data_IF_857845595452
#
_entry.id   IF_857845595452
#
_cell.length_a   1.000
_cell.length_b   1.000
_cell.length_c   1.000
_cell.angle_alpha   90.00
_cell.angle_beta   90.00
_cell.angle_gamma   90.00
#
_symmetry.space_group_name_H-M   'P 1'
#
loop_
_entity.id
_entity.type
_entity.pdbx_description
1 polymer ?
#
# COMPACT_ATOMS: atom_id res chain seq x y z
N UNK A 1 11.67 8.61 -10.23
CA UNK A 1 12.66 7.42 -9.67
C UNK A 1 12.14 6.05 -10.78
N UNK A 2 13.32 5.33 -11.25
CA UNK A 2 12.66 4.45 -12.44
C UNK A 2 13.17 2.96 -11.58
N UNK A 3 12.25 2.42 -11.32
CA UNK A 3 11.83 0.88 -10.57
C UNK A 3 12.90 0.32 -11.45
N UNK A 4 13.80 -0.20 -11.91
CA UNK A 4 14.36 -0.68 -12.87
C UNK A 4 15.14 -2.07 -12.04
N UNK A 5 14.51 -3.35 -11.55
CA UNK A 5 14.65 -3.96 -10.88
C UNK A 5 15.12 -5.01 -12.35
N UNK A 6 16.01 -5.77 -11.78
CA UNK A 6 15.99 -7.14 -12.77
C UNK A 6 15.21 -8.13 -13.12
N UNK A 7 14.26 -7.85 -12.37
CA UNK A 7 12.62 -8.89 -12.90
C UNK A 7 11.99 -7.89 -14.02
N UNK A 8 11.98 -6.76 -13.84
CA UNK A 8 11.10 -5.33 -14.56
C UNK A 8 12.12 -5.78 -16.03
N UNK A 9 13.77 -5.69 -15.98
CA UNK A 9 14.44 -6.05 -17.39
C UNK A 9 13.73 -7.00 -17.72
N UNK A 10 13.91 -8.66 -17.38
CA UNK A 10 14.08 -9.56 -17.73
C UNK A 10 12.37 -10.28 -18.26
N UNK A 11 11.66 -9.11 -17.93
CA UNK A 11 10.35 -8.79 -17.95
C UNK A 11 10.38 -8.03 -19.61
N UNK A 12 10.99 -7.00 -19.25
CA UNK A 12 10.73 -6.29 -20.89
C UNK A 12 11.44 -7.24 -21.88
N UNK A 13 12.73 -7.83 -21.41
CA UNK A 13 13.39 -9.02 -22.32
C UNK A 13 12.34 -10.00 -23.38
N UNK A 14 11.84 -10.88 -21.83
CA UNK A 14 10.42 -11.33 -22.26
C UNK A 14 9.41 -11.50 -23.46
N UNK A 15 9.26 -10.00 -23.46
CA UNK A 15 8.14 -8.98 -23.89
C UNK A 15 8.76 -9.15 -25.50
N UNK A 16 9.38 -8.77 -25.60
CA UNK A 16 10.67 -8.57 -26.58
C UNK A 16 10.73 -9.53 -27.45
N UNK A 17 11.27 -10.41 -26.80
CA UNK A 17 12.05 -11.87 -27.59
C UNK A 17 10.36 -12.62 -28.11
N UNK A 18 9.27 -12.38 -27.56
CA UNK A 18 8.18 -12.93 -28.11
C UNK A 18 7.19 -12.02 -29.12
N UNK A 19 8.05 -10.68 -29.47
CA UNK A 19 7.36 -9.76 -30.45
C UNK A 19 6.17 -9.62 -29.93
N UNK A 20 5.80 -9.13 -28.53
CA UNK A 20 4.56 -8.83 -28.32
C UNK A 20 4.70 -6.86 -27.91
N UNK A 21 3.53 -6.31 -28.04
CA UNK A 21 3.69 -4.97 -28.41
C UNK A 21 3.27 -4.67 -26.85
N UNK A 22 4.05 -3.40 -26.03
CA UNK A 22 3.97 -3.00 -24.18
C UNK A 22 2.64 -2.06 -24.96
N UNK A 23 1.30 -2.07 -23.95
CA UNK A 23 0.11 -1.18 -24.29
C UNK A 23 -0.12 -0.07 -22.57
N UNK A 24 0.06 0.49 -22.46
CA UNK A 24 -0.26 1.53 -21.55
C UNK A 24 -1.48 1.37 -20.95
N UNK A 25 -1.72 1.31 -19.78
CA UNK A 25 -3.13 1.54 -18.71
C UNK A 25 -3.99 2.48 -18.73
N UNK A 26 -5.10 3.05 -20.12
CA UNK A 26 -6.19 3.46 -20.29
C UNK A 26 -7.31 3.23 -19.35
N UNK A 27 -7.70 4.34 -18.14
CA UNK A 27 -8.56 4.36 -17.54
C UNK A 27 -10.01 4.75 -18.43
N UNK A 28 -10.79 3.71 -17.82
CA UNK A 28 -12.05 3.28 -18.63
C UNK A 28 -12.47 2.29 -19.56
N UNK A 29 -11.04 1.73 -20.46
CA UNK A 29 -10.77 0.70 -20.94
C UNK A 29 -11.05 -0.44 -20.51
N UNK A 30 -12.18 -1.17 -21.20
CA UNK A 30 -12.69 -2.59 -21.06
C UNK A 30 -11.91 -3.70 -22.00
N UNK A 31 -12.04 -5.11 -21.23
CA UNK A 31 -11.43 -6.30 -21.85
C UNK A 31 -12.80 -7.14 -21.79
N UNK A 32 -12.74 -7.99 -22.34
CA UNK A 32 -12.93 -9.49 -22.33
C UNK A 32 -12.08 -10.51 -21.63
N UNK A 33 -12.96 -11.32 -21.11
CA UNK A 33 -11.81 -12.16 -20.25
C UNK A 33 -12.98 -13.68 -20.06
N UNK A 34 -13.09 -14.28 -21.23
CA UNK A 34 -14.64 -15.20 -21.65
C UNK A 34 -15.55 -14.16 -21.55
N UNK A 35 -16.49 -14.72 -20.30
CA UNK A 35 -17.85 -14.83 -20.21
C UNK A 35 -17.71 -13.29 -19.03
N UNK A 36 -16.14 -12.74 -18.29
CA UNK A 36 -16.34 -11.65 -17.47
C UNK A 36 -15.45 -10.53 -18.72
N UNK A 37 -15.24 -9.56 -17.89
CA UNK A 37 -15.43 -8.03 -18.57
C UNK A 37 -14.11 -7.91 -17.35
N UNK A 38 -13.07 -7.25 -17.41
CA UNK A 38 -12.53 -6.20 -16.98
C UNK A 38 -12.50 -4.53 -17.54
N UNK A 39 -12.41 -3.69 -16.52
CA UNK A 39 -11.89 -2.20 -16.84
C UNK A 39 -10.51 -1.55 -16.13
N UNK A 40 -9.99 -0.64 -16.75
CA UNK A 40 -8.91 -0.76 -16.03
C UNK A 40 -9.38 0.64 -15.15
N UNK A 41 -8.94 1.19 -14.06
CA UNK A 41 -9.68 2.11 -13.48
C UNK A 41 -7.97 3.14 -13.06
N UNK A 42 -7.05 3.07 -12.75
CA UNK A 42 -5.79 3.90 -12.68
C UNK A 42 -5.12 3.23 -13.31
N UNK A 43 -3.76 3.92 -13.64
CA UNK A 43 -3.55 5.21 -12.58
C UNK A 43 -3.82 6.38 -13.80
N UNK A 44 -4.49 6.79 -13.14
CA UNK A 44 -5.42 8.17 -14.04
C UNK A 44 -4.71 9.74 -13.85
N UNK A 45 -3.15 9.92 -13.36
CA UNK A 45 -2.21 10.69 -13.65
C UNK A 45 -0.77 10.14 -14.24
N UNK A 46 0.25 11.25 -14.49
CA UNK A 46 1.03 10.34 -15.34
C UNK A 46 2.30 11.13 -14.08
N UNK A 47 2.19 12.23 -13.29
CA UNK A 47 3.42 12.46 -12.70
C UNK A 47 3.34 12.19 -11.38
N UNK A 48 3.16 10.72 -10.84
CA UNK A 48 3.47 10.81 -9.50
C UNK A 48 4.58 10.90 -8.42
N UNK A 49 4.55 11.11 -7.17
CA UNK A 49 6.00 10.83 -6.65
C UNK A 49 6.45 9.52 -5.57
N UNK A 50 5.38 8.61 -6.07
CA UNK A 50 5.44 7.17 -5.35
C UNK A 50 5.13 5.93 -6.32
N UNK A 51 5.89 5.21 -7.02
CA UNK A 51 6.15 4.36 -7.88
C UNK A 51 4.40 3.54 -7.74
N UNK A 52 4.19 3.72 -6.65
CA UNK A 52 2.92 2.43 -6.59
C UNK A 52 2.15 3.19 -6.83
N UNK A 53 1.60 4.11 -7.13
CA UNK A 53 0.32 5.05 -7.40
C UNK A 53 0.50 5.01 -9.04
N UNK A 54 1.44 4.33 -9.64
CA UNK A 54 0.86 3.58 -11.33
C UNK A 54 0.26 2.43 -10.93
N UNK A 55 -0.10 1.68 -9.66
CA UNK A 55 -0.30 0.46 -9.91
C UNK A 55 -1.68 0.71 -10.72
N UNK A 56 -1.77 -0.44 -11.88
CA UNK A 56 -2.90 -0.42 -12.24
C UNK A 56 -3.98 -1.19 -11.51
N UNK A 57 -5.27 -0.19 -11.60
CA UNK A 57 -6.22 -0.67 -10.48
C UNK A 57 -6.99 -1.55 -11.49
N UNK A 58 -7.78 -2.53 -11.44
CA UNK A 58 -8.63 -3.47 -12.40
C UNK A 58 -9.99 -3.90 -11.39
N UNK A 59 -11.38 -3.55 -12.54
CA UNK A 59 -12.71 -3.76 -11.64
C UNK A 59 -12.68 -5.48 -12.68
N UNK A 60 -13.01 -5.87 -12.08
CA UNK A 60 -13.63 -7.10 -12.84
C UNK A 60 -15.16 -7.66 -12.14
N UNK A 61 -15.83 -7.80 -13.63
CA UNK A 61 -17.36 -8.04 -13.84
C UNK A 61 -16.99 -9.24 -14.51
N UNK A 62 -18.14 -10.19 -13.65
CA UNK A 62 -18.58 -11.44 -13.98
C UNK A 62 -19.57 -11.92 -13.42
N UNK A 63 -20.65 -11.69 -13.98
CA UNK A 63 -22.52 -11.93 -13.91
C UNK A 63 -22.88 -10.74 -13.04
N UNK A 64 -22.98 -11.01 -11.82
CA UNK A 64 -23.76 -10.54 -10.34
C UNK A 64 -22.62 -10.41 -10.02
N UNK A 65 -21.42 -10.76 -10.39
CA UNK A 65 -20.11 -10.68 -9.04
C UNK A 65 -19.15 -9.85 -9.85
N UNK A 66 -18.42 -8.94 -8.82
CA UNK A 66 -17.49 -8.35 -9.13
C UNK A 66 -15.79 -8.09 -7.93
N UNK A 67 -15.36 -7.46 -8.60
CA UNK A 67 -14.16 -7.83 -7.56
C UNK A 67 -12.92 -6.18 -8.35
N UNK A 68 -12.44 -5.99 -7.01
CA UNK A 68 -11.95 -4.75 -7.43
C UNK A 68 -9.92 -5.20 -6.72
N UNK A 69 -9.20 -5.62 -7.74
CA UNK A 69 -7.93 -5.33 -7.96
C UNK A 69 -7.17 -3.91 -7.81
N UNK A 70 -6.06 -3.58 -6.82
CA UNK A 70 -5.74 -2.60 -6.44
C UNK A 70 -4.55 -2.32 -6.22
N UNK A 71 -3.81 -3.37 -6.43
CA UNK A 71 -2.28 -3.73 -6.43
C UNK A 71 -1.96 -3.17 -5.38
N UNK A 72 -0.68 -2.12 -5.06
CA UNK A 72 0.03 -1.04 -4.15
C UNK A 72 -0.59 0.56 -4.01
N UNK A 73 -1.50 1.00 -5.05
CA UNK A 73 -2.25 2.28 -4.77
C UNK A 73 -2.57 2.50 -3.79
N UNK A 74 -2.24 3.95 -3.33
CA UNK A 74 -2.31 4.88 -2.62
C UNK A 74 -3.48 5.55 -2.66
N UNK A 75 -3.97 6.13 -1.24
CA UNK A 75 -4.95 7.37 -1.37
C UNK A 75 -5.02 8.58 -2.76
N UNK A 76 -4.04 8.97 -3.04
CA UNK A 76 -4.17 9.66 -4.80
C UNK A 76 -4.68 8.92 -5.32
N UNK A 77 -4.33 7.83 -5.99
CA UNK A 77 -5.34 7.24 -7.45
C UNK A 77 -6.20 7.21 -6.92
N UNK A 78 -6.66 6.62 -5.46
CA UNK A 78 -8.58 6.28 -4.84
C UNK A 78 -8.86 7.43 -5.43
N UNK A 79 -8.72 8.67 -4.72
CA UNK A 79 -9.41 9.86 -4.64
C UNK A 79 -9.31 10.30 -6.20
N UNK A 80 -8.17 10.10 -7.02
CA UNK A 80 -8.62 10.20 -8.39
C UNK A 80 -9.95 9.23 -9.15
N UNK A 81 -9.79 8.17 -8.60
CA UNK A 81 -10.83 7.08 -9.24
C UNK A 81 -12.39 7.57 -9.02
N UNK A 82 -12.14 7.98 -7.40
CA UNK A 82 -13.79 8.57 -6.82
C UNK A 82 -13.61 9.95 -7.77
N UNK A 83 -12.70 10.87 -8.25
CA UNK A 83 -13.57 12.46 -8.61
C UNK A 83 -13.33 11.94 -9.96
N UNK A 84 -13.00 11.38 -10.64
CA UNK A 84 -13.54 10.97 -12.11
C UNK A 84 -14.46 9.76 -12.26
N UNK A 85 -15.81 10.05 -11.18
CA UNK A 85 -17.28 9.25 -10.51
C UNK A 85 -17.26 7.85 -11.45
N UNK A 86 -16.00 6.99 -11.36
CA UNK A 86 -16.12 5.90 -11.82
C UNK A 86 -17.09 4.99 -10.71
N UNK A 87 -17.74 4.33 -10.98
CA UNK A 87 -18.35 2.83 -10.40
C UNK A 87 -17.66 1.52 -9.48
N UNK A 88 -17.13 2.20 -8.59
CA UNK A 88 -15.94 1.88 -7.54
C UNK A 88 -17.02 0.25 -6.54
N UNK A 89 -18.39 0.26 -6.32
CA UNK A 89 -18.79 -0.58 -5.82
C UNK A 89 -18.34 -1.96 -6.45
N UNK A 90 -18.28 -2.95 -5.56
CA UNK A 90 -18.01 -4.32 -5.78
C UNK A 90 -18.20 -5.23 -4.90
N UNK A 91 -18.05 -6.75 -5.14
CA UNK A 91 -18.14 -7.81 -4.00
C UNK A 91 -17.33 -8.16 -3.06
N UNK A 92 -16.04 -7.81 -3.73
CA UNK A 92 -14.98 -8.16 -3.05
C UNK A 92 -13.22 -7.43 -3.51
N UNK A 93 -13.10 -6.74 -2.30
CA UNK A 93 -12.10 -5.61 -2.43
C UNK A 93 -10.44 -6.76 -2.13
N UNK A 94 -9.70 -6.59 -2.65
CA UNK A 94 -8.71 -6.61 -2.74
C UNK A 94 -7.55 -5.43 -2.37
N UNK A 95 -7.49 -5.12 -1.30
CA UNK A 95 -7.08 -4.11 -0.27
C UNK A 95 -5.99 -3.68 -0.35
N UNK A 96 -5.60 -2.91 -1.00
CA UNK A 96 -4.11 -1.95 -1.41
C UNK A 96 -2.90 -1.82 -0.80
N UNK A 97 -1.85 -1.88 -1.40
CA UNK A 97 -0.89 -1.92 -0.62
C UNK A 97 -0.48 -3.17 0.78
N UNK A 98 -0.95 -3.82 0.53
CA UNK A 98 -0.70 -5.04 2.02
C UNK A 98 -1.74 -4.18 2.94
N UNK A 99 -2.25 -3.71 2.72
CA UNK A 99 -3.47 -3.43 3.82
C UNK A 99 -2.62 -1.91 4.82
N UNK A 100 -1.29 -1.22 4.19
CA UNK A 100 -0.63 0.31 4.51
C UNK A 100 -1.91 1.05 4.76
N UNK A 101 -1.39 2.29 6.13
CA UNK A 101 -2.09 3.01 6.09
C UNK A 101 -2.37 4.25 5.67
N UNK A 102 -1.39 4.13 4.82
CA UNK A 102 -1.95 5.42 3.07
C UNK A 102 -2.23 4.77 1.78
N UNK A 103 -3.40 3.35 2.07
CA UNK A 103 -4.40 2.98 1.13
C UNK A 103 -5.71 3.10 2.12
N UNK A 104 -6.17 2.15 0.99
CA UNK A 104 -7.83 2.14 1.35
C UNK A 104 -8.22 3.27 2.43
N UNK A 105 -8.49 4.78 1.95
CA UNK A 105 -9.05 5.66 2.50
C UNK A 105 -10.53 5.17 2.72
N UNK A 106 -11.07 6.15 3.50
CA UNK A 106 -12.37 6.06 4.49
C UNK A 106 -13.44 6.25 3.19
N UNK A 107 -13.10 7.26 2.48
CA UNK A 107 -14.01 7.62 1.28
C UNK A 107 -13.93 6.43 0.33
N UNK A 108 -12.85 6.21 -0.43
CA UNK A 108 -12.19 5.05 -1.17
C UNK A 108 -13.46 4.01 -0.62
N UNK A 109 -13.06 3.01 0.55
CA UNK A 109 -13.55 2.05 0.63
C UNK A 109 -15.52 2.15 1.22
N UNK A 110 -15.71 3.49 1.37
CA UNK A 110 -17.18 3.66 1.16
C UNK A 110 -18.24 3.50 0.03
N UNK A 111 -17.03 3.77 -0.77
CA UNK A 111 -17.48 3.91 -2.64
C UNK A 111 -17.59 2.72 -2.93
N UNK A 112 -16.46 2.02 -2.55
CA UNK A 112 -16.29 0.58 -3.23
C UNK A 112 -17.21 -0.63 -2.17
N UNK A 113 -17.92 -0.74 -0.74
CA UNK A 113 -18.59 -1.19 -0.16
C UNK A 113 -18.76 -2.71 -0.61
N UNK A 114 -17.49 -3.27 -0.17
CA UNK A 114 -17.66 -4.62 -0.19
C UNK A 114 -18.31 -5.56 0.16
N UNK A 115 -18.66 -6.80 0.13
CA UNK A 115 -18.64 -7.85 1.29
C UNK A 115 -17.73 -7.81 1.76
N UNK A 116 -16.36 -8.71 0.85
CA UNK A 116 -15.52 -9.23 1.26
C UNK A 116 -14.02 -8.50 1.36
N UNK A 117 -12.91 -8.53 2.07
CA UNK A 117 -11.96 -7.47 1.80
C UNK A 117 -10.20 -8.84 2.11
N UNK A 118 -10.00 -8.88 1.27
CA UNK A 118 -8.52 -9.73 1.29
C UNK A 118 -6.95 -9.05 1.48
N UNK A 119 -6.69 -9.24 2.53
CA UNK A 119 -5.55 -8.35 2.36
C UNK A 119 -4.26 -9.85 2.20
N UNK A 120 -3.43 -9.34 1.04
CA UNK A 120 -2.49 -9.98 0.68
C UNK A 120 -1.24 -9.58 1.34
N UNK A 121 -1.07 -10.07 2.31
CA UNK A 121 0.40 -9.80 3.14
C UNK A 121 1.00 -10.82 3.54
N UNK A 122 2.67 -10.79 3.86
CA UNK A 122 3.62 -11.88 4.16
C UNK A 122 3.06 -11.84 6.11
N UNK A 123 3.61 -13.08 6.50
CA UNK A 123 3.49 -12.82 7.90
C UNK A 123 4.82 -12.41 8.48
N UNK A 124 4.84 -11.56 9.48
CA UNK A 124 5.51 -10.71 10.13
C UNK A 124 6.24 -9.57 9.28
N UNK A 125 5.37 -9.17 8.52
CA UNK A 125 5.57 -8.42 7.63
C UNK A 125 6.44 -7.31 8.13
N UNK A 126 7.62 -6.93 7.50
CA UNK A 126 9.02 -5.90 8.50
C UNK A 126 8.26 -4.29 7.98
N UNK A 127 7.71 -4.05 7.53
CA UNK A 127 6.63 -3.00 6.88
C UNK A 127 5.89 -2.86 8.12
N UNK A 128 5.15 -3.36 9.03
CA UNK A 128 4.37 -3.20 9.69
C UNK A 128 3.07 -2.94 9.04
N UNK A 129 2.88 -4.05 8.14
CA UNK A 129 1.17 -4.36 7.49
C UNK A 129 1.04 -5.41 7.35
N UNK A 130 -0.64 -5.54 7.81
CA UNK A 130 -1.46 -4.79 7.59
C UNK A 130 -1.24 -3.55 8.98
N UNK A 131 -1.41 -2.58 8.51
CA UNK A 131 -1.69 -1.36 9.86
C UNK A 131 -3.09 -1.48 10.15
N UNK A 132 -2.89 -1.28 12.03
CA UNK A 132 -4.28 -1.34 12.55
C UNK A 132 -5.27 -0.59 12.59
N UNK A 133 -5.30 1.10 11.63
CA UNK A 133 -5.98 1.71 11.63
C UNK A 133 -6.64 1.06 10.23
N UNK A 134 -5.93 0.34 9.27
CA UNK A 134 -6.88 -0.28 8.06
C UNK A 134 -7.23 -1.84 8.19
N UNK A 135 -6.94 -2.32 9.20
CA UNK A 135 -7.61 -3.50 10.11
C UNK A 135 -9.08 -2.46 10.37
N UNK A 136 -8.81 -1.78 11.31
CA UNK A 136 -10.41 -0.81 12.11
C UNK A 136 -11.04 -0.43 10.70
N UNK A 137 -10.69 0.67 10.14
CA UNK A 137 -11.69 0.61 9.23
C UNK A 137 -11.81 -0.58 8.29
N UNK A 138 -11.76 -1.46 7.57
CA UNK A 138 -12.22 -2.59 7.49
C UNK A 138 -13.51 -3.09 8.36
N UNK A 139 -13.17 -3.65 9.67
CA UNK A 139 -13.47 -4.08 10.50
C UNK A 139 -15.12 -3.15 10.96
N UNK A 140 -15.15 -1.70 10.86
CA UNK A 140 -15.92 -0.86 11.57
C UNK A 140 -16.69 -0.82 10.32
N UNK A 141 -16.81 -1.10 8.99
CA UNK A 141 -17.56 -0.99 7.79
C UNK A 141 -18.01 -2.07 7.80
N UNK A 142 -18.26 -3.37 8.52
CA UNK A 142 -18.17 -4.98 8.98
C UNK A 142 -18.08 -5.67 7.58
N UNK A 143 -17.33 -5.80 7.06
CA UNK A 143 -16.43 -6.66 5.72
C UNK A 143 -16.09 -7.60 6.35
N UNK A 144 -16.04 -8.89 5.59
CA UNK A 144 -15.48 -9.62 6.08
C UNK A 144 -14.24 -10.03 5.51
N UNK A 145 -13.24 -9.93 6.94
CA UNK A 145 -11.62 -9.74 6.31
C UNK A 145 -10.99 -10.63 5.94
N UNK A 146 -10.33 -11.11 5.40
CA UNK A 146 -9.46 -12.44 4.76
C UNK A 146 -8.01 -11.96 5.15
N UNK A 147 -6.99 -12.63 5.56
CA UNK A 147 -5.90 -12.17 5.55
C UNK A 147 -4.68 -13.30 5.08
N UNK A 148 -3.97 -13.51 4.23
CA UNK A 148 -2.25 -14.46 3.78
C UNK A 148 -2.13 -14.69 4.66
N UNK A 149 -1.13 -13.60 5.24
CA UNK A 149 -0.87 -14.05 6.84
C UNK A 149 -0.90 -15.23 7.96
N UNK A 150 -2.34 -15.43 7.66
CA UNK A 150 -3.34 -15.92 9.30
C UNK A 150 -3.67 -17.09 8.29
N UNK A 151 -3.59 -17.22 7.10
CA UNK A 151 -4.85 -18.26 6.40
C UNK A 151 -3.57 -18.61 5.33
N UNK A 152 -2.66 -18.26 4.81
CA UNK A 152 -1.94 -18.80 3.54
C UNK A 152 -2.72 -18.69 2.87
N UNK A 153 -2.66 -19.28 1.09
CA UNK A 153 -3.42 -19.05 0.37
C UNK A 153 -5.27 -19.09 0.42
N UNK A 154 -5.78 -17.78 -0.20
CA UNK A 154 -7.27 -18.16 -0.04
C UNK A 154 -7.36 -18.08 -1.44
N UNK A 155 -8.74 -18.48 -1.93
CA UNK A 155 -9.48 -18.66 -3.16
C UNK A 155 -10.55 -18.62 -3.09
N UNK A 156 -10.72 -17.08 -3.59
CA UNK A 156 -12.16 -16.75 -4.40
C UNK A 156 -12.71 -17.21 -5.19
N UNK A 157 -13.75 -17.99 -5.26
CA UNK A 157 -14.33 -18.25 -7.03
C UNK A 157 -15.77 -17.62 -7.37
N UNK A 158 -16.01 -17.19 -8.34
CA UNK A 158 -17.54 -16.93 -8.69
C UNK A 158 -17.81 -17.98 -9.45
N UNK A 159 -18.96 -18.07 -9.76
CA UNK A 159 -20.11 -19.07 -10.76
C UNK A 159 -20.81 -17.51 -11.63
N UNK A 160 -20.74 -16.30 -11.36
CA UNK A 160 -21.94 -15.69 -11.66
C UNK A 160 -22.53 -14.90 -11.16
N UNK A 161 -23.14 -15.62 -9.59
CA UNK A 161 -23.65 -15.29 -9.14
C UNK A 161 -23.64 -15.01 -8.41
N UNK A 162 -22.34 -15.74 -7.24
CA UNK A 162 -22.29 -15.81 -5.92
C UNK A 162 -20.55 -16.18 -6.08
N UNK A 163 -20.19 -15.75 -5.11
CA UNK A 163 -18.42 -15.81 -4.84
C UNK A 163 -18.86 -16.02 -3.17
N UNK A 164 -18.24 -17.76 -3.36
CA UNK A 164 -17.64 -18.45 -2.49
C UNK A 164 -16.03 -18.21 -1.96
N UNK A 165 -16.03 -18.24 -0.83
CA UNK A 165 -14.40 -18.25 -0.27
C UNK A 165 -13.95 -19.43 0.30
N UNK A 166 -12.76 -20.20 0.07
CA UNK A 166 -12.61 -21.73 0.68
C UNK A 166 -12.31 -21.47 2.03
N UNK A 167 -12.08 -20.41 2.81
CA UNK A 167 -12.09 -19.81 3.91
C UNK A 167 -12.70 -19.26 4.81
N UNK A 168 -12.51 -19.20 5.97
CA UNK A 168 -13.27 -18.88 7.25
C UNK A 168 -12.87 -17.07 7.04
N UNK A 169 -13.84 -16.23 7.21
CA UNK A 169 -13.22 -15.19 7.49
C UNK A 169 -12.21 -14.71 8.45
N UNK A 170 -10.85 -13.86 8.80
CA UNK A 170 -9.99 -13.96 10.17
C UNK A 170 -10.70 -13.24 11.06
N UNK A 171 -10.17 -13.56 12.30
CA UNK A 171 -9.98 -13.06 13.35
C UNK A 171 -10.16 -11.74 13.58
N UNK A 172 -11.26 -10.74 14.14
CA UNK A 172 -10.50 -9.39 14.26
C UNK A 172 -9.37 -9.25 14.88
N UNK A 173 -8.46 -9.43 14.47
CA UNK A 173 -7.05 -8.96 15.31
C UNK A 173 -6.64 -7.95 14.42
N UNK A 174 -5.96 -6.94 14.82
CA UNK A 174 -5.30 -5.75 14.54
C UNK A 174 -4.13 -6.24 14.53
N UNK A 175 -3.09 -6.16 13.52
CA UNK A 175 -1.60 -6.74 13.58
C UNK A 175 -0.73 -7.12 14.75
N UNK A 176 -0.12 -8.32 14.76
CA UNK A 176 0.74 -8.32 15.47
C UNK A 176 1.65 -7.16 15.67
N UNK A 177 2.68 -6.33 16.51
CA UNK A 177 3.52 -5.64 16.90
C UNK A 177 4.57 -5.89 16.53
N UNK A 178 5.68 -5.02 15.38
CA UNK A 178 7.02 -5.47 15.60
C UNK A 178 7.43 -5.07 16.84
N UNK A 179 7.47 -5.82 17.75
CA UNK A 179 8.59 -5.67 18.94
C UNK A 179 9.76 -6.12 19.21
N UNK A 180 11.22 -5.35 19.49
CA UNK A 180 12.24 -5.09 19.81
C UNK A 180 12.93 -6.46 20.61
N UNK A 181 14.31 -6.48 19.59
CA UNK A 181 15.05 -7.54 20.14
C UNK A 181 16.18 -6.47 21.03
N UNK A 182 15.80 -6.59 22.28
CA UNK A 182 16.84 -5.97 23.61
C UNK A 182 17.73 -7.45 23.73
N UNK A 183 19.51 -6.54 23.20
CA UNK A 183 20.29 -7.06 23.96
C UNK A 183 20.63 -8.34 24.28
N UNK A 184 21.63 -8.89 23.75
CA UNK A 184 22.54 -9.71 24.95
C UNK A 184 23.99 -9.59 23.48
N UNK A 185 25.13 -9.33 24.02
CA UNK A 185 26.82 -9.55 23.76
C UNK A 185 27.36 -10.04 22.77
N UNK A 186 27.65 -9.74 21.64
CA UNK A 186 28.58 -10.20 20.87
C UNK A 186 29.27 -9.79 19.73
N UNK A 187 30.18 -9.36 19.90
CA UNK A 187 31.01 -8.66 18.24
C UNK A 187 31.03 -8.49 17.20
N UNK A 188 30.71 -7.50 16.28
CA UNK A 188 31.70 -7.22 15.29
C UNK A 188 30.76 -7.94 13.71
N UNK A 189 30.14 -6.96 12.94
CA UNK A 189 30.85 -6.57 11.62
C UNK A 189 29.53 -6.19 10.97
N UNK A 190 29.81 -4.60 10.26
CA UNK A 190 29.57 -3.94 9.05
C UNK A 190 27.91 -3.91 8.54
N UNK A 191 27.66 -2.75 8.18
CA UNK A 191 26.78 -1.76 7.79
C UNK A 191 25.23 -2.21 7.53
N UNK A 192 24.18 -1.59 7.92
CA UNK A 192 23.20 -0.96 7.24
C UNK A 192 22.66 0.29 7.48
N UNK A 193 21.34 0.19 6.60
CA UNK A 193 20.90 1.18 5.85
C UNK A 193 19.54 1.04 6.28
N UNK A 194 18.77 2.34 6.57
CA UNK A 194 17.54 2.83 6.20
C UNK A 194 16.42 2.44 7.12
N UNK A 195 15.17 2.91 8.04
CA UNK A 195 14.94 4.10 8.81
C UNK A 195 14.61 4.40 10.10
N UNK A 196 15.06 4.15 11.15
CA UNK A 196 14.22 3.51 12.06
C UNK A 196 13.66 4.95 13.22
N UNK A 197 13.72 5.99 12.54
CA UNK A 197 13.05 7.36 12.95
C UNK A 197 11.75 8.05 12.18
N UNK A 198 11.27 8.74 13.16
CA UNK A 198 10.12 9.56 12.84
C UNK A 198 10.53 10.82 12.77
N UNK A 199 11.48 11.80 13.10
CA UNK A 199 11.94 13.00 13.25
C UNK A 199 13.48 12.90 12.01
N UNK A 200 13.61 14.30 11.22
CA UNK A 200 15.13 14.74 10.82
C UNK A 200 16.00 15.56 11.32
N UNK A 201 16.69 15.83 12.39
CA UNK A 201 16.98 17.21 12.90
C UNK A 201 18.32 17.41 11.89
N UNK A 202 18.63 19.07 11.62
CA UNK A 202 19.57 19.35 11.42
C UNK A 202 20.91 19.80 12.66
N UNK A 203 22.29 19.16 11.78
CA UNK A 203 23.47 18.83 12.70
C UNK A 203 24.23 20.80 13.34
N UNK A 204 23.62 21.82 12.19
CA UNK A 204 23.78 22.73 12.54
C UNK A 204 23.00 24.01 13.12
N UNK A 205 21.76 23.83 12.67
CA UNK A 205 20.64 24.56 13.13
C UNK A 205 19.83 24.30 14.44
N UNK A 206 20.16 23.05 14.42
CA UNK A 206 19.67 22.30 16.08
C UNK A 206 18.18 22.77 15.81
N UNK A 207 17.61 22.32 14.64
CA UNK A 207 16.09 22.45 14.29
C UNK A 207 15.81 20.68 13.48
N UNK A 208 14.87 20.16 13.96
CA UNK A 208 14.02 19.52 13.78
C UNK A 208 12.73 19.10 12.63
N UNK A 209 12.44 18.40 11.91
CA UNK A 209 11.61 17.60 11.09
C UNK A 209 10.83 16.90 10.43
N UNK A 210 10.08 16.58 10.44
CA UNK A 210 9.22 15.61 9.76
C UNK A 210 9.79 15.29 8.50
N UNK A 211 10.14 14.06 8.12
CA UNK A 211 10.54 13.39 6.68
C UNK A 211 9.81 13.64 5.60
N UNK A 212 8.81 14.34 5.40
CA UNK A 212 8.03 15.02 4.57
C UNK A 212 8.29 16.07 4.70
N UNK A 213 9.29 17.17 5.29
CA UNK A 213 9.48 19.03 5.19
C UNK A 213 9.88 19.12 4.13
N UNK A 214 9.31 20.40 3.23
CA UNK A 214 10.08 20.61 2.30
C UNK A 214 11.33 21.42 2.17
N UNK A 215 11.85 21.79 3.51
CA UNK A 215 13.32 22.12 3.78
C UNK A 215 13.92 21.60 4.73
N UNK A 216 14.00 20.62 3.97
CA UNK A 216 14.80 19.25 4.92
C UNK A 216 16.58 19.39 4.69
N UNK A 217 17.57 19.56 5.72
CA UNK A 217 18.69 19.49 5.78
C UNK A 217 19.59 18.93 4.39
N UNK A 218 20.21 19.32 3.87
CA UNK A 218 21.31 18.51 2.86
C UNK A 218 21.79 16.91 4.03
N UNK A 219 21.95 16.00 3.21
CA UNK A 219 22.28 14.59 3.62
C UNK A 219 22.96 14.42 4.86
N UNK A 220 24.53 14.47 4.40
CA UNK A 220 25.46 15.12 5.59
C UNK A 220 25.27 16.04 6.97
N UNK A 221 24.26 16.77 6.75
CA UNK A 221 24.05 17.27 7.96
C UNK A 221 22.70 16.83 8.45
N UNK A 222 22.55 15.77 8.53
CA UNK A 222 20.65 15.34 9.46
C UNK A 222 21.41 14.53 10.29
N UNK A 223 20.96 14.53 11.24
CA UNK A 223 20.74 13.55 12.33
C UNK A 223 19.53 12.80 12.65
N UNK A 224 18.86 12.11 13.43
CA UNK A 224 17.75 11.18 12.98
C UNK A 224 17.03 10.95 14.39
N UNK A 225 16.19 11.22 14.71
CA UNK A 225 15.75 10.83 15.98
C UNK A 225 14.20 9.81 16.23
N UNK A 226 13.93 9.02 16.56
CA UNK A 226 12.72 8.40 16.74
C UNK A 226 11.26 8.99 17.68
N UNK A 227 11.70 9.72 18.30
CA UNK A 227 10.61 10.61 18.75
C UNK A 227 10.54 11.90 18.70
N UNK A 228 9.80 12.56 19.18
CA UNK A 228 9.75 14.41 19.54
C UNK A 228 10.26 14.40 20.75
N UNK A 229 9.99 13.66 21.94
CA UNK A 229 10.85 13.68 22.93
C UNK A 229 12.37 14.16 22.93
N UNK A 230 12.88 13.16 21.99
CA UNK A 230 14.12 12.83 22.37
C UNK A 230 14.89 14.04 21.24
N UNK A 231 14.52 14.49 20.15
CA UNK A 231 14.75 15.38 19.65
C UNK A 231 14.91 17.02 20.47
N UNK A 232 14.15 17.04 21.66
CA UNK A 232 13.88 18.19 22.03
C UNK A 232 15.00 18.03 23.50
N UNK A 233 14.72 17.00 23.90
CA UNK A 233 16.13 16.07 24.98
C UNK A 233 17.67 16.44 24.40
N UNK A 234 17.67 16.23 23.06
CA UNK A 234 19.06 16.82 22.58
C UNK A 234 19.09 17.92 21.98
N UNK A 235 18.38 19.21 22.86
CA UNK A 235 17.99 20.26 22.04
C UNK A 235 17.68 20.97 20.90
N UNK A 236 17.27 20.20 20.11
CA UNK A 236 16.69 20.41 19.36
C UNK A 236 15.29 20.95 19.29
N UNK A 237 15.40 22.59 18.20
CA UNK A 237 14.08 23.07 18.11
C UNK A 237 13.02 22.94 16.79
N UNK A 238 11.63 22.48 17.33
CA UNK A 238 10.57 22.10 16.16
C UNK A 238 10.63 22.84 14.92
N UNK A 239 10.87 22.39 13.50
CA UNK A 239 10.59 23.37 12.31
C UNK A 239 9.18 24.29 12.06
N UNK A 240 9.26 25.57 12.02
CA UNK A 240 8.14 25.72 12.19
C UNK A 240 6.77 25.68 11.02
N UNK A 241 8.06 25.11 10.08
CA UNK A 241 6.92 24.83 8.60
C UNK A 241 6.38 23.66 8.66
N UNK A 242 6.87 22.27 9.24
CA UNK A 242 6.23 21.51 8.91
C UNK A 242 5.95 20.99 10.56
N UNK A 243 5.64 21.83 11.30
CA UNK A 243 5.57 21.64 12.93
C UNK A 243 5.38 20.24 13.00
N UNK A 244 6.54 19.76 13.67
CA UNK A 244 6.61 18.67 14.00
C UNK A 244 6.42 18.28 15.48
#
# INVERSE_FOLDING_TARGET
>A
MQSNTKTFEDLLKAISNKGLKITSPVPGTKYSLGEAEFTILAPNGSGYKDVNDYSVVVKLQFGKTSFLLTGDAGVQPEGEMLSKGFNLKVDLLKVGHHGSRYSTSTDFLKAVSPQFAVISVGKDNPYGHPAPETIKKITNARIQLYRTDELGTIIATSDGDIIKIDKKASPVKAQAPPQTVGVDKGESKQAAKASDYSYIGNKNSKKFHLPICGSLPAEQNRIYFKTRGEAISAGYEPCKICKP
#
